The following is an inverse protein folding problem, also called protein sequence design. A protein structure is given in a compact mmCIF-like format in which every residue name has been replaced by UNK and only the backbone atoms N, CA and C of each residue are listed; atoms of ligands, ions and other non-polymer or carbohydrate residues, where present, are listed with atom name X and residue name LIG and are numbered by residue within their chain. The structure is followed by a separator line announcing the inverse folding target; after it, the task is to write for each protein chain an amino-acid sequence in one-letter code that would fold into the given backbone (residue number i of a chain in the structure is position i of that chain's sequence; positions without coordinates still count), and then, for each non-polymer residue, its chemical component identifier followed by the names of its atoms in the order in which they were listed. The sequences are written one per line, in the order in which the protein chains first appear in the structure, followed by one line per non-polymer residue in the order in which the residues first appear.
data_IF_283327155118
#
_entry.id   IF_283327155118
#
_cell.length_a   1.000
_cell.length_b   1.000
_cell.length_c   1.000
_cell.angle_alpha   90.00
_cell.angle_beta   90.00
_cell.angle_gamma   90.00
#
_symmetry.space_group_name_H-M   'P 1'
#
loop_
_entity.id
_entity.type
_entity.pdbx_description
1 polymer ?
#
# COMPACT_ATOMS: atom_id res chain seq x y z
N UNK A 1 -3.58 -4.05 8.62
CA UNK A 1 -4.72 -3.10 8.08
C UNK A 1 -4.62 -2.09 9.30
N UNK A 2 -4.98 -0.91 8.91
CA UNK A 2 -5.18 0.62 10.11
C UNK A 2 -6.32 1.47 9.56
N UNK A 3 -7.41 1.55 10.42
CA UNK A 3 -8.11 2.32 10.13
C UNK A 3 -7.72 3.71 10.61
N UNK A 4 -7.81 4.68 9.75
CA UNK A 4 -8.17 6.38 9.51
C UNK A 4 -9.30 6.77 9.41
N UNK A 5 -9.23 7.97 10.46
CA UNK A 5 -10.20 8.71 10.49
C UNK A 5 -10.19 10.17 11.08
N UNK A 6 -10.58 11.18 10.30
CA UNK A 6 -10.19 12.75 10.69
C UNK A 6 -11.42 13.43 11.74
N UNK A 7 -11.11 13.83 12.56
CA UNK A 7 -11.91 14.66 13.69
C UNK A 7 -11.52 16.13 13.52
N UNK A 8 -12.27 17.15 13.52
CA UNK A 8 -11.96 18.54 13.19
C UNK A 8 -12.40 19.19 14.13
N UNK A 9 -11.36 20.02 14.90
CA UNK A 9 -11.76 20.78 16.13
C UNK A 9 -12.94 22.06 15.10
N UNK A 10 -13.74 21.81 16.65
CA UNK A 10 -15.15 23.16 16.18
C UNK A 10 -15.07 23.80 17.61
N UNK A 11 -14.90 25.16 17.35
CA UNK A 11 -14.41 26.43 18.07
C UNK A 11 -15.70 26.51 18.75
N UNK A 12 -16.83 26.61 18.50
CA UNK A 12 -18.31 26.26 19.19
C UNK A 12 -18.46 25.67 20.19
N UNK A 13 -18.05 24.79 19.72
CA UNK A 13 -19.04 23.34 20.84
C UNK A 13 -17.28 23.00 21.71
N UNK A 14 -16.04 23.63 21.46
CA UNK A 14 -14.86 23.41 22.18
C UNK A 14 -14.40 22.05 22.04
N UNK A 15 -14.54 21.03 20.63
CA UNK A 15 -14.39 19.73 20.65
C UNK A 15 -14.53 19.08 19.32
N UNK A 16 -13.65 18.09 20.08
CA UNK A 16 -13.27 17.47 18.32
C UNK A 16 -14.65 16.93 18.03
N UNK A 17 -14.86 16.92 16.65
CA UNK A 17 -15.63 16.27 16.04
C UNK A 17 -15.36 15.46 15.07
N UNK A 18 -15.83 14.26 14.14
CA UNK A 18 -15.77 13.35 13.19
C UNK A 18 -16.22 14.30 11.98
N UNK A 19 -15.28 14.30 10.90
CA UNK A 19 -15.85 15.01 9.74
C UNK A 19 -16.37 13.94 8.89
N UNK A 20 -17.84 14.27 7.97
CA UNK A 20 -18.24 13.20 7.71
C UNK A 20 -17.82 12.99 6.31
N UNK A 21 -18.01 11.62 5.54
CA UNK A 21 -17.61 10.93 4.55
C UNK A 21 -17.92 12.34 3.17
N UNK A 22 -19.05 12.87 3.25
CA UNK A 22 -19.49 13.89 2.18
C UNK A 22 -18.73 14.94 2.72
N UNK A 23 -17.89 15.69 3.24
CA UNK A 23 -17.22 16.34 3.32
C UNK A 23 -15.29 15.85 3.07
N UNK A 24 -15.15 14.88 2.55
CA UNK A 24 -13.75 14.10 2.45
C UNK A 24 -13.39 13.42 3.99
N UNK A 25 -13.85 13.35 4.61
CA UNK A 25 -13.96 13.24 5.74
C UNK A 25 -14.07 11.29 5.75
N UNK A 26 -14.59 11.01 7.16
CA UNK A 26 -14.93 9.48 7.21
C UNK A 26 -13.93 8.55 7.53
N UNK A 27 -14.18 7.39 8.02
CA UNK A 27 -13.55 6.25 8.20
C UNK A 27 -12.53 5.17 7.36
N UNK A 28 -11.45 5.18 6.62
CA UNK A 28 -11.03 3.99 6.00
C UNK A 28 -9.97 3.05 6.47
N UNK A 29 -10.53 2.23 6.25
CA UNK A 29 -9.01 1.30 6.19
C UNK A 29 -8.52 1.21 4.90
N UNK A 30 -7.13 1.04 5.64
CA UNK A 30 -5.76 1.24 4.68
C UNK A 30 -5.07 -0.28 5.03
N UNK A 31 -4.61 -0.55 3.83
CA UNK A 31 -3.32 -1.66 4.01
C UNK A 31 -2.08 -0.70 4.36
N UNK A 32 -1.51 -0.81 5.27
CA UNK A 32 0.19 0.09 5.46
C UNK A 32 0.97 -1.51 5.91
N UNK A 33 2.64 -1.10 5.12
CA UNK A 33 3.28 -1.84 5.88
C UNK A 33 3.36 -1.53 6.88
N UNK A 34 4.37 -3.03 7.72
CA UNK A 34 4.59 -3.09 8.95
C UNK A 34 5.71 -2.69 9.82
N UNK A 35 6.51 -1.99 8.21
CA UNK A 35 7.64 -1.17 8.30
C UNK A 35 6.85 0.32 8.60
N UNK A 36 6.18 0.74 8.47
CA UNK A 36 5.36 1.74 8.09
C UNK A 36 5.53 2.50 9.44
N UNK A 37 6.28 4.00 9.40
CA UNK A 37 6.72 4.98 10.68
C UNK A 37 5.27 6.03 10.93
N UNK A 38 5.47 6.94 11.76
CA UNK A 38 4.59 7.69 12.04
C UNK A 38 4.67 8.76 11.31
N UNK A 39 5.52 8.90 10.52
CA UNK A 39 5.21 10.00 9.62
C UNK A 39 4.68 9.57 8.03
N UNK A 40 4.99 8.30 7.84
CA UNK A 40 3.91 7.78 6.55
C UNK A 40 2.57 7.58 6.83
N UNK A 41 1.81 7.13 7.93
CA UNK A 41 0.56 7.37 8.67
C UNK A 41 0.15 8.84 8.60
N UNK A 42 0.93 9.72 8.94
CA UNK A 42 0.61 11.54 8.59
C UNK A 42 0.59 12.02 7.34
N UNK A 43 1.70 11.83 6.28
CA UNK A 43 1.57 11.84 4.83
C UNK A 43 0.07 11.04 4.08
N UNK A 44 -0.49 9.82 4.58
CA UNK A 44 -1.23 9.11 4.28
C UNK A 44 -2.92 9.48 4.43
N UNK A 45 -2.54 10.06 5.52
CA UNK A 45 -3.60 11.04 6.62
C UNK A 45 -3.86 12.43 5.48
N UNK A 46 -2.47 13.19 5.31
CA UNK A 46 -2.42 14.44 4.38
C UNK A 46 -3.28 14.07 2.95
N UNK A 47 -2.52 13.26 2.27
CA UNK A 47 -3.17 12.60 0.82
C UNK A 47 -4.53 12.43 0.79
N UNK A 48 -5.48 11.97 2.10
CA UNK A 48 -6.15 11.18 2.04
C UNK A 48 -7.48 12.76 2.50
N UNK A 49 -7.36 13.26 3.59
CA UNK A 49 -8.50 14.32 4.41
C UNK A 49 -8.12 15.68 3.66
N UNK A 50 -6.53 15.94 3.09
CA UNK A 50 -6.16 17.19 2.61
C UNK A 50 -5.53 17.36 0.91
N UNK A 51 -6.89 16.58 -0.19
CA UNK A 51 -6.15 16.58 -1.70
C UNK A 51 -5.45 18.01 -1.87
N UNK A 52 -4.28 17.94 -2.19
CA UNK A 52 -3.63 19.12 -2.98
C UNK A 52 -3.52 20.04 -1.83
N UNK A 53 -3.10 19.67 -1.05
CA UNK A 53 -3.13 20.50 0.72
C UNK A 53 -4.30 20.93 0.89
N UNK A 54 -5.46 21.02 0.72
CA UNK A 54 -6.41 21.77 0.95
C UNK A 54 -7.61 20.63 1.77
N UNK A 55 -8.52 21.18 2.86
CA UNK A 55 -10.05 20.70 3.01
C UNK A 55 -10.65 21.83 3.10
N UNK A 56 -12.51 21.29 3.29
CA UNK A 56 -13.07 22.31 3.59
C UNK A 56 -13.05 23.12 4.85
N UNK A 57 -12.09 22.93 5.37
CA UNK A 57 -11.71 23.95 6.88
C UNK A 57 -10.56 25.13 6.41
N UNK A 58 -10.24 24.49 5.00
CA UNK A 58 -8.67 25.74 5.14
C UNK A 58 -7.76 25.02 4.31
N UNK A 59 -6.52 25.63 4.20
CA UNK A 59 -4.95 24.69 3.76
C UNK A 59 -4.60 24.15 4.96
N UNK A 60 -4.00 23.14 5.12
CA UNK A 60 -3.29 22.29 5.55
C UNK A 60 -2.04 22.90 6.33
N UNK A 61 -1.58 23.85 5.92
CA UNK A 61 -0.17 24.60 6.76
C UNK A 61 -0.88 25.15 8.13
N UNK A 62 -2.17 25.91 7.51
CA UNK A 62 -3.07 26.79 8.41
C UNK A 62 -3.53 25.98 9.79
N UNK A 63 -3.34 24.29 9.89
CA UNK A 63 -3.75 23.74 10.58
C UNK A 63 -2.35 23.07 11.36
N UNK A 64 -2.86 22.99 12.87
CA UNK A 64 -2.24 21.37 13.64
C UNK A 64 -2.81 20.22 13.74
N UNK A 65 -1.69 19.17 13.13
CA UNK A 65 -2.42 17.68 13.30
C UNK A 65 -1.66 17.47 14.43
N UNK A 66 -2.60 16.24 14.60
CA UNK A 66 -1.95 14.89 15.92
C UNK A 66 -2.52 13.63 15.58
N UNK A 67 -1.94 12.69 15.87
CA UNK A 67 -2.42 11.77 15.81
C UNK A 67 -2.53 11.10 17.12
N UNK A 68 -4.17 10.75 17.05
CA UNK A 68 -4.63 10.46 18.68
C UNK A 68 -5.68 9.11 17.94
N UNK A 69 -5.90 8.59 19.29
CA UNK A 69 -6.65 7.07 19.12
C UNK A 69 -7.88 7.67 18.49
N UNK A 70 -9.25 7.03 18.76
CA UNK A 70 -10.04 7.48 19.02
C UNK A 70 -11.09 8.10 19.81
N UNK A 71 -10.56 8.31 21.08
CA UNK A 71 -10.66 8.47 22.09
C UNK A 71 -9.77 10.04 22.65
N UNK A 72 -9.15 10.64 21.35
CA UNK A 72 -8.96 11.88 20.97
C UNK A 72 -7.45 11.66 22.01
N UNK A 73 -6.88 10.39 22.21
CA UNK A 73 -5.62 10.60 23.21
C UNK A 73 -4.64 10.15 22.22
N UNK A 74 -3.03 10.89 22.42
CA UNK A 74 -2.02 11.01 21.66
C UNK A 74 -1.61 9.70 21.80
N UNK A 75 -1.16 8.98 20.13
CA UNK A 75 -0.28 7.83 20.72
C UNK A 75 0.95 8.37 20.67
N UNK A 76 1.41 7.12 21.07
CA UNK A 76 3.26 7.60 21.92
C UNK A 76 3.90 6.56 20.91
N UNK A 77 3.35 5.06 21.29
CA UNK A 77 4.05 4.10 20.74
C UNK A 77 3.11 2.71 20.87
N UNK A 78 3.44 1.85 19.72
CA UNK A 78 2.05 0.62 19.77
C UNK A 78 3.47 -0.26 19.64
N UNK A 79 3.36 -1.29 20.89
CA UNK A 79 4.07 -2.44 21.30
C UNK A 79 3.08 -4.29 20.89
N UNK A 80 3.50 -4.24 19.82
CA UNK A 80 3.25 -5.65 19.21
C UNK A 80 4.08 -7.07 19.94
N UNK A 81 3.96 -8.42 19.89
CA UNK A 81 4.37 -9.38 20.48
C UNK A 81 3.91 -10.31 19.44
N UNK A 82 5.13 -11.61 18.98
CA UNK A 82 4.87 -12.81 18.59
C UNK A 82 3.99 -13.72 19.68
N UNK A 83 3.52 -14.48 18.96
CA UNK A 83 2.69 -15.58 19.28
C UNK A 83 3.17 -16.84 18.76
N UNK A 84 3.14 -17.72 19.42
CA UNK A 84 3.94 -19.32 18.81
C UNK A 84 3.09 -20.56 19.35
N UNK A 85 2.76 -21.69 18.93
CA UNK A 85 2.57 -22.77 19.82
C UNK A 85 3.30 -24.21 19.23
N UNK A 86 3.30 -24.82 19.95
CA UNK A 86 3.56 -26.35 18.99
C UNK A 86 2.63 -27.35 18.33
N UNK A 87 2.73 -27.63 17.58
CA UNK A 87 2.09 -28.40 16.62
C UNK A 87 1.75 -30.13 17.65
N UNK A 88 0.65 -30.10 17.79
CA UNK A 88 0.63 -31.39 18.64
C UNK A 88 -0.50 -32.37 17.78
N UNK A 89 -0.63 -32.36 16.31
CA UNK A 89 -1.94 -33.27 15.93
C UNK A 89 -3.09 -33.25 15.88
N UNK A 90 -3.49 -32.16 16.70
CA UNK A 90 -5.01 -31.90 16.96
C UNK A 90 -5.36 -31.07 15.60
N UNK A 91 -6.99 -31.42 15.03
CA UNK A 91 -7.55 -30.76 13.94
C UNK A 91 -7.76 -29.48 14.64
N UNK A 92 -7.70 -29.00 16.20
CA UNK A 92 -8.06 -27.62 16.20
C UNK A 92 -6.86 -26.49 16.18
N UNK A 93 -5.95 -26.65 14.98
CA UNK A 93 -4.88 -25.96 14.45
C UNK A 93 -5.51 -24.67 13.74
N UNK A 94 -6.34 -25.39 13.00
CA UNK A 94 -7.01 -23.75 12.67
C UNK A 94 -7.30 -22.51 12.92
N UNK A 95 -7.84 -22.57 14.31
CA UNK A 95 -8.07 -21.21 15.25
C UNK A 95 -7.06 -20.29 15.69
N UNK A 96 -5.97 -20.87 15.15
CA UNK A 96 -4.75 -20.07 15.11
C UNK A 96 -4.61 -19.16 13.83
N UNK A 97 -4.70 -19.59 12.61
CA UNK A 97 -4.88 -19.05 11.47
C UNK A 97 -6.19 -17.93 11.18
N UNK A 98 -7.15 -18.71 11.95
CA UNK A 98 -8.51 -17.83 11.53
C UNK A 98 -8.66 -16.35 12.39
N UNK A 99 -8.37 -16.09 13.48
CA UNK A 99 -8.30 -14.75 13.99
C UNK A 99 -7.70 -13.76 13.74
N UNK A 100 -6.67 -14.25 13.00
CA UNK A 100 -5.36 -12.71 12.68
C UNK A 100 -6.10 -11.62 11.64
N UNK A 101 -7.35 -12.49 10.92
CA UNK A 101 -7.95 -11.46 9.58
C UNK A 101 -9.43 -12.18 8.84
N UNK A 102 -9.96 -13.17 10.06
CA UNK A 102 -11.26 -13.43 9.32
C UNK A 102 -12.09 -12.34 10.25
N UNK A 103 -12.28 -11.35 10.13
CA UNK A 103 -13.60 -10.89 10.15
C UNK A 103 -14.23 -9.87 9.21
N UNK A 104 -15.09 -10.91 8.20
CA UNK A 104 -15.91 -10.36 7.47
C UNK A 104 -16.28 -11.22 6.01
N UNK A 105 -16.58 -12.33 5.85
CA UNK A 105 -17.33 -12.81 4.85
C UNK A 105 -18.89 -13.18 4.91
N UNK A 106 -19.15 -13.12 5.67
CA UNK A 106 -21.22 -13.63 6.20
C UNK A 106 -21.89 -12.29 5.85
N UNK A 107 -21.78 -11.15 4.67
CA UNK A 107 -22.82 -10.49 4.34
C UNK A 107 -22.60 -10.87 2.97
N UNK A 108 -23.42 -11.52 1.66
CA UNK A 108 -22.87 -12.01 0.62
C UNK A 108 -22.08 -11.49 0.01
N UNK A 109 -21.29 -11.57 -0.72
CA UNK A 109 -20.79 -11.47 -2.13
C UNK A 109 -19.61 -11.77 -2.28
N UNK A 110 -19.60 -13.01 -3.54
CA UNK A 110 -18.96 -13.88 -4.03
C UNK A 110 -17.69 -13.45 -4.75
N UNK A 111 -16.58 -13.79 -4.68
CA UNK A 111 -15.70 -13.38 -4.91
C UNK A 111 -15.19 -14.43 -6.54
N UNK A 112 -16.01 -15.08 -7.31
CA UNK A 112 -16.15 -15.02 -8.26
C UNK A 112 -17.79 -14.64 -9.07
N UNK A 113 -17.62 -13.53 -9.99
CA UNK A 113 -18.93 -13.15 -10.33
C UNK A 113 -19.57 -14.11 -11.29
N UNK A 114 -21.38 -13.95 -10.98
CA UNK A 114 -22.11 -15.09 -12.08
C UNK A 114 -21.47 -15.10 -13.33
N UNK A 115 -21.51 -16.00 -14.10
CA UNK A 115 -20.68 -16.31 -15.34
C UNK A 115 -21.93 -15.45 -16.17
N UNK A 116 -23.22 -15.14 -16.13
CA UNK A 116 -23.43 -14.08 -16.95
C UNK A 116 -23.77 -12.63 -16.89
N UNK A 117 -22.92 -12.56 -16.21
CA UNK A 117 -22.69 -10.83 -16.37
C UNK A 117 -21.27 -10.19 -17.18
N UNK A 118 -20.81 -11.62 -17.59
CA UNK A 118 -19.32 -11.74 -18.21
C UNK A 118 -20.45 -11.10 -19.74
N UNK A 119 -21.58 -11.30 -20.37
CA UNK A 119 -22.19 -11.72 -21.75
C UNK A 119 -22.35 -10.48 -22.27
N UNK A 120 -22.73 -9.52 -21.25
CA UNK A 120 -23.45 -7.89 -21.50
C UNK A 120 -22.37 -7.26 -21.81
N UNK A 121 -21.26 -6.86 -21.58
CA UNK A 121 -20.19 -6.41 -21.76
C UNK A 121 -19.59 -6.47 -22.84
N UNK A 122 -19.43 -7.76 -23.77
CA UNK A 122 -19.28 -7.56 -25.15
C UNK A 122 -19.73 -6.73 -26.08
N UNK A 123 -21.15 -6.47 -25.84
CA UNK A 123 -21.66 -5.61 -27.05
C UNK A 123 -22.28 -4.00 -26.63
N UNK A 124 -20.73 -3.41 -25.74
CA UNK A 124 -20.49 -2.11 -25.83
C UNK A 124 -19.51 -1.50 -26.14
N UNK A 125 -18.63 -2.15 -26.60
CA UNK A 125 -17.14 -2.22 -27.45
C UNK A 125 -16.96 -1.59 -28.91
N UNK A 126 -18.42 -1.92 -29.91
CA UNK A 126 -18.59 -1.19 -30.90
C UNK A 126 -19.15 -0.01 -30.96
N UNK A 127 -19.01 1.14 -30.19
CA UNK A 127 -19.34 2.47 -30.65
C UNK A 127 -18.40 3.20 -29.74
N UNK A 128 -17.10 3.44 -30.36
CA UNK A 128 -16.79 4.76 -30.21
C UNK A 128 -15.66 4.91 -30.82
N UNK A 129 -14.97 5.00 -31.83
CA UNK A 129 -13.61 5.22 -32.65
C UNK A 129 -14.05 6.71 -32.70
N UNK A 130 -12.70 7.67 -32.04
CA UNK A 130 -11.84 8.55 -33.07
C UNK A 130 -11.14 9.09 -32.33
N UNK A 131 -9.47 8.62 -32.86
CA UNK A 131 -8.66 9.45 -33.11
C UNK A 131 -7.72 11.11 -32.68
N UNK A 132 -6.86 10.92 -32.36
CA UNK A 132 -5.28 11.84 -32.17
C UNK A 132 -4.99 12.22 -30.80
N UNK A 133 -3.77 11.94 -31.08
CA UNK A 133 -2.80 12.23 -31.63
C UNK A 133 -1.12 11.83 -31.07
N UNK A 134 -0.31 11.48 -31.74
CA UNK A 134 0.65 11.29 -31.83
C UNK A 134 1.59 12.47 -31.78
N UNK A 135 2.34 12.14 -30.41
CA UNK A 135 3.74 12.87 -30.80
C UNK A 135 4.66 13.51 -29.65
N UNK A 136 6.19 13.38 -29.26
CA UNK A 136 7.16 13.12 -28.70
C UNK A 136 7.27 12.20 -28.08
N UNK A 137 7.32 11.16 -28.34
CA UNK A 137 8.78 10.15 -27.98
C UNK A 137 10.12 9.74 -28.79
N UNK A 138 10.53 11.05 -28.94
CA UNK A 138 11.69 11.56 -29.72
C UNK A 138 13.62 12.34 -28.88
N UNK A 139 13.26 12.90 -28.06
CA UNK A 139 14.08 13.92 -27.67
C UNK A 139 14.72 13.96 -26.25
N UNK A 140 15.19 13.10 -25.55
CA UNK A 140 16.34 13.17 -24.33
C UNK A 140 16.77 11.91 -23.99
N UNK A 141 17.14 11.16 -25.33
CA UNK A 141 18.86 10.59 -25.48
C UNK A 141 19.78 11.34 -25.92
N UNK A 142 20.43 12.16 -24.69
CA UNK A 142 21.48 12.40 -24.94
C UNK A 142 21.75 13.01 -23.92
N UNK A 143 22.92 12.77 -23.00
CA UNK A 143 23.58 13.77 -21.82
C UNK A 143 22.89 13.01 -20.79
N UNK A 144 23.62 11.98 -19.93
CA UNK A 144 24.09 12.04 -18.58
C UNK A 144 24.56 10.06 -18.66
N UNK A 145 25.98 10.11 -19.09
CA UNK A 145 26.79 8.87 -18.99
C UNK A 145 27.15 9.08 -17.65
N UNK A 146 26.51 9.02 -16.61
CA UNK A 146 26.94 8.43 -15.18
C UNK A 146 25.66 7.92 -14.21
N UNK A 147 25.61 6.61 -14.04
CA UNK A 147 24.67 6.46 -13.01
C UNK A 147 23.80 5.58 -13.75
N UNK A 148 23.89 4.55 -14.40
CA UNK A 148 23.16 3.29 -15.00
C UNK A 148 23.29 2.47 -14.10
N UNK A 149 22.55 2.49 -12.90
CA UNK A 149 22.28 1.18 -12.16
C UNK A 149 22.56 -0.37 -12.30
N UNK A 150 23.05 -0.89 -13.58
CA UNK A 150 23.38 -1.84 -13.95
C UNK A 150 24.67 -1.96 -14.30
N UNK A 151 25.39 -2.26 -13.93
CA UNK A 151 27.28 -2.48 -13.89
C UNK A 151 27.89 -2.38 -15.24
N UNK A 152 28.67 -2.31 -15.95
CA UNK A 152 29.20 -2.75 -16.94
C UNK A 152 28.87 -4.02 -17.20
N UNK A 153 29.13 -4.19 -18.61
CA UNK A 153 28.84 -5.45 -19.35
C UNK A 153 29.98 -6.45 -19.17
N UNK A 154 31.07 -5.70 -18.77
CA UNK A 154 32.55 -6.20 -18.64
C UNK A 154 32.39 -7.09 -17.07
N UNK A 155 32.13 -6.00 -16.25
CA UNK A 155 32.16 -6.81 -14.70
C UNK A 155 31.00 -7.53 -14.89
N UNK A 156 29.99 -8.02 -15.49
CA UNK A 156 29.27 -9.31 -14.95
C UNK A 156 29.57 -10.07 -16.15
N UNK A 157 30.52 -9.99 -17.20
CA UNK A 157 31.21 -11.14 -17.73
C UNK A 157 32.26 -11.53 -16.91
N UNK A 158 33.24 -10.59 -16.23
CA UNK A 158 34.42 -11.29 -15.11
C UNK A 158 34.01 -12.03 -14.09
N UNK A 159 32.71 -11.27 -13.33
CA UNK A 159 31.82 -12.19 -12.27
C UNK A 159 31.74 -13.45 -13.29
N UNK A 160 30.85 -13.78 -13.74
CA UNK A 160 29.78 -15.09 -14.54
C UNK A 160 31.82 -16.16 -14.90
N UNK A 161 32.74 -15.53 -15.07
CA UNK A 161 33.63 -16.19 -15.66
C UNK A 161 34.41 -17.00 -14.27
N UNK A 162 34.35 -16.31 -13.08
CA UNK A 162 34.96 -16.11 -11.55
C UNK A 162 34.28 -17.28 -11.01
N UNK A 163 32.76 -17.37 -10.96
CA UNK A 163 31.51 -18.07 -10.88
C UNK A 163 32.12 -19.60 -11.19
N UNK A 164 32.23 -19.85 -12.68
CA UNK A 164 32.70 -21.27 -13.28
C UNK A 164 33.37 -21.37 -12.60
N UNK A 165 34.90 -21.01 -12.34
CA UNK A 165 36.20 -21.51 -12.20
C UNK A 165 36.18 -21.68 -10.75
N UNK A 166 35.21 -20.86 -9.86
CA UNK A 166 34.83 -21.30 -8.15
C UNK A 166 34.16 -22.84 -8.32
N UNK A 167 33.12 -22.93 -9.24
CA UNK A 167 32.34 -24.44 -9.03
C UNK A 167 33.02 -25.96 -9.82
N UNK A 168 33.74 -25.47 -11.05
CA UNK A 168 35.10 -26.26 -11.52
C UNK A 168 35.52 -26.60 -10.14
N UNK A 169 36.18 -25.64 -9.26
CA UNK A 169 37.48 -26.24 -8.18
C UNK A 169 36.14 -27.03 -7.46
N UNK A 170 35.38 -26.74 -7.04
CA UNK A 170 34.24 -27.11 -5.90
C UNK A 170 34.58 -28.97 -6.46
N UNK A 171 34.15 -29.20 -7.63
CA UNK A 171 33.52 -29.92 -8.09
C UNK A 171 34.75 -31.02 -7.83
N UNK A 172 35.68 -30.99 -8.14
CA UNK A 172 37.16 -31.27 -8.00
C UNK A 172 37.93 -31.69 -6.94
N UNK A 173 36.86 -31.13 -5.72
CA UNK A 173 37.44 -31.42 -4.41
C UNK A 173 36.11 -32.50 -3.77
N UNK A 174 35.84 -32.93 -4.65
CA UNK A 174 34.88 -34.87 -4.31
C UNK A 174 35.15 -35.62 -5.03
N UNK A 175 36.25 -35.69 -5.85
CA UNK A 175 36.95 -36.56 -6.34
C UNK A 175 38.44 -37.18 -5.49
#
# INVERSE_FOLDING_TARGET
MVYLGWKHFKEQEKAYTLVPLVKGGGSRVIEMPLTSCKTDIYQTCKNFFFPDGNSIFGNEDDMLFSLTNFKARKIRTVRLYLQSRKIDGSDDDDDLLSSAFDHDLNQEGSLIGPHLERQSLVSRNQESSLINSTLDMQSLVSQNQESSLIGSTLERQSLASEQDKEYQKSLKVDE
#
